data_IF_593508864976
#
_entry.id   IF_593508864976
#
_cell.length_a   1.000
_cell.length_b   1.000
_cell.length_c   1.000
_cell.angle_alpha   90.00
_cell.angle_beta   90.00
_cell.angle_gamma   90.00
#
_symmetry.space_group_name_H-M   'P 1'
#
loop_
_entity.id
_entity.type
_entity.pdbx_description
1 polymer ?
#
# COMPACT_ATOMS: atom_id res chain seq x y z
N UNK A 1 50.14 16.48 -63.71
CA UNK A 1 48.78 15.89 -64.38
C UNK A 1 48.42 14.91 -63.26
N UNK A 2 47.82 14.81 -62.04
CA UNK A 2 46.95 15.63 -61.88
C UNK A 2 46.42 15.96 -60.07
N UNK A 3 45.89 16.81 -59.65
CA UNK A 3 45.74 17.37 -58.68
C UNK A 3 44.11 17.11 -58.32
N UNK A 4 43.29 16.57 -57.39
CA UNK A 4 42.24 16.35 -56.68
C UNK A 4 41.92 16.32 -55.24
N UNK A 5 41.30 17.45 -54.66
CA UNK A 5 41.47 17.53 -53.23
C UNK A 5 40.23 16.81 -52.29
N UNK A 6 40.83 17.09 -51.16
CA UNK A 6 39.97 16.07 -50.16
C UNK A 6 38.35 16.52 -49.42
N UNK A 7 37.80 15.78 -49.52
CA UNK A 7 36.47 16.12 -48.79
C UNK A 7 35.94 16.67 -47.65
N UNK A 8 35.13 18.01 -47.35
CA UNK A 8 34.85 18.78 -46.73
C UNK A 8 34.19 18.04 -45.18
N UNK A 9 34.47 18.89 -44.36
CA UNK A 9 34.43 18.47 -43.21
C UNK A 9 33.17 19.42 -42.70
N UNK A 10 31.66 19.19 -42.10
CA UNK A 10 31.12 20.00 -41.18
C UNK A 10 29.57 19.45 -41.70
N UNK A 11 28.60 19.05 -41.65
CA UNK A 11 27.16 18.72 -41.90
C UNK A 11 26.58 19.87 -40.30
N UNK A 12 26.61 20.58 -40.22
CA UNK A 12 25.42 21.53 -39.74
C UNK A 12 24.29 21.22 -40.26
N UNK A 13 23.38 20.79 -39.38
CA UNK A 13 21.74 20.51 -39.75
C UNK A 13 21.13 22.12 -39.49
N UNK A 14 20.93 22.47 -40.60
CA UNK A 14 19.81 24.14 -40.72
C UNK A 14 18.58 23.75 -39.74
N UNK A 15 17.79 24.49 -38.80
CA UNK A 15 16.54 24.49 -38.27
C UNK A 15 15.98 24.94 -39.12
N UNK A 16 14.38 24.32 -39.65
CA UNK A 16 13.70 24.78 -40.45
C UNK A 16 12.79 26.54 -39.60
N UNK A 17 13.03 27.33 -40.43
CA UNK A 17 12.32 28.77 -40.24
C UNK A 17 10.77 28.57 -40.07
N UNK A 18 10.48 29.50 -38.98
CA UNK A 18 9.22 29.87 -38.59
C UNK A 18 8.05 30.30 -39.26
N UNK A 19 6.67 29.45 -39.13
CA UNK A 19 5.51 29.69 -40.16
C UNK A 19 4.76 30.86 -39.02
N UNK A 20 4.81 31.89 -39.59
CA UNK A 20 3.44 32.97 -39.69
C UNK A 20 2.76 33.46 -38.09
N UNK A 21 3.02 34.68 -37.47
CA UNK A 21 2.13 34.99 -36.44
C UNK A 21 0.80 35.34 -36.50
N UNK A 22 0.03 34.26 -36.56
CA UNK A 22 -1.27 34.24 -36.09
C UNK A 22 -1.28 33.88 -34.64
N UNK A 23 -2.39 34.85 -33.87
CA UNK A 23 -2.55 35.12 -32.23
C UNK A 23 -3.69 34.10 -32.44
N UNK A 24 -3.76 33.37 -32.02
CA UNK A 24 -4.86 32.47 -30.62
C UNK A 24 -4.20 31.74 -29.70
N UNK A 25 -4.03 32.47 -28.28
CA UNK A 25 -3.68 32.30 -27.56
C UNK A 25 -4.74 32.04 -26.68
N UNK A 26 -5.09 30.31 -26.50
CA UNK A 26 -6.15 29.62 -25.67
C UNK A 26 -4.92 28.80 -24.37
N UNK A 27 -4.54 29.35 -23.36
CA UNK A 27 -4.28 29.14 -22.30
C UNK A 27 -5.49 28.02 -22.07
N UNK A 28 -5.41 27.05 -22.14
CA UNK A 28 -6.57 25.89 -21.47
C UNK A 28 -6.32 26.03 -19.88
N UNK A 29 -7.18 26.86 -19.35
CA UNK A 29 -7.39 27.29 -17.84
C UNK A 29 -8.94 26.05 -17.30
N UNK A 30 -8.55 25.29 -17.06
CA UNK A 30 -9.47 23.99 -16.35
C UNK A 30 -10.58 24.94 -15.09
N UNK A 31 -11.07 25.31 -15.67
CA UNK A 31 -12.61 26.36 -14.86
C UNK A 31 -13.75 25.11 -14.35
N UNK A 32 -13.24 24.83 -13.20
CA UNK A 32 -14.92 23.73 -12.55
C UNK A 32 -15.61 24.67 -12.00
N UNK A 33 -16.85 24.52 -12.91
CA UNK A 33 -18.14 24.22 -12.34
C UNK A 33 -19.25 23.80 -13.73
N UNK A 34 -20.40 23.48 -12.86
CA UNK A 34 -21.66 24.23 -13.65
C UNK A 34 -21.71 22.06 -14.26
N UNK A 35 -22.27 21.17 -13.03
CA UNK A 35 -23.16 19.60 -13.27
C UNK A 35 -24.00 20.16 -12.53
N UNK A 36 -24.87 20.51 -12.85
CA UNK A 36 -26.29 20.50 -12.30
C UNK A 36 -27.05 19.16 -11.56
N UNK A 37 -27.09 19.25 -10.01
CA UNK A 37 -27.92 18.73 -9.29
C UNK A 37 -29.41 18.65 -10.00
N UNK A 38 -29.92 17.32 -10.36
CA UNK A 38 -31.41 16.96 -10.34
C UNK A 38 -32.48 16.91 -8.68
N UNK A 39 -33.05 17.69 -8.99
CA UNK A 39 -34.09 18.33 -7.81
C UNK A 39 -34.81 16.84 -7.74
N UNK A 40 -35.00 16.07 -5.91
CA UNK A 40 -36.00 15.54 -5.64
C UNK A 40 -37.51 16.19 -5.73
N UNK A 41 -39.21 15.56 -6.30
CA UNK A 41 -40.02 16.50 -5.90
C UNK A 41 -40.36 15.91 -4.70
N UNK A 42 -40.73 16.77 -4.03
CA UNK A 42 -41.64 17.13 -2.56
C UNK A 42 -42.74 16.30 -2.45
N UNK A 43 -43.40 15.11 -2.11
CA UNK A 43 -44.51 14.96 -2.07
C UNK A 43 -45.03 15.13 -0.33
N UNK A 44 -45.84 16.13 -0.45
CA UNK A 44 -46.68 16.81 1.06
C UNK A 44 -47.87 15.70 1.45
N UNK A 45 -48.02 14.82 1.46
CA UNK A 45 -49.53 14.15 1.70
C UNK A 45 -49.81 14.32 3.21
N UNK A 46 -50.59 15.59 3.52
CA UNK A 46 -51.28 15.51 4.55
C UNK A 46 -52.85 14.58 5.04
N UNK A 47 -52.38 14.21 5.99
CA UNK A 47 -53.83 13.33 6.47
C UNK A 47 -53.74 12.92 7.77
N UNK A 48 -54.60 13.58 8.75
CA UNK A 48 -55.35 13.94 9.71
C UNK A 48 -55.59 12.19 10.40
N UNK A 49 -55.25 12.60 11.68
CA UNK A 49 -55.54 11.38 12.87
C UNK A 49 -56.96 11.37 12.72
N UNK A 50 -57.32 10.25 13.05
CA UNK A 50 -58.42 10.12 14.40
C UNK A 50 -58.27 9.18 15.81
N UNK A 51 -58.44 9.55 16.81
CA UNK A 51 -58.28 8.99 18.14
C UNK A 51 -58.89 7.53 18.05
N UNK A 52 -57.96 6.59 18.99
CA UNK A 52 -58.95 5.61 19.42
C UNK A 52 -58.28 5.23 20.73
N UNK A 53 -58.89 5.17 22.06
CA UNK A 53 -58.04 4.83 23.17
C UNK A 53 -59.04 3.11 23.46
N UNK A 54 -57.90 2.21 24.25
CA UNK A 54 -58.21 1.23 24.51
C UNK A 54 -57.01 0.77 25.30
N UNK A 55 -56.54 1.25 26.40
CA UNK A 55 -56.90 0.29 27.78
C UNK A 55 -55.85 -1.22 28.53
N UNK A 56 -55.01 -1.04 29.22
CA UNK A 56 -54.63 -2.12 30.20
C UNK A 56 -53.95 -3.10 29.58
N UNK A 57 -52.50 -2.97 30.36
CA UNK A 57 -51.76 -4.47 30.63
C UNK A 57 -50.79 -4.02 30.91
N UNK A 58 -50.83 -3.96 32.91
CA UNK A 58 -49.78 -4.23 33.71
C UNK A 58 -48.95 -5.04 33.42
N UNK A 59 -47.43 -5.05 33.30
CA UNK A 59 -46.96 -6.03 32.68
C UNK A 59 -45.63 -5.71 34.53
N UNK A 60 -46.11 -6.67 35.42
CA UNK A 60 -45.26 -6.73 36.80
C UNK A 60 -44.19 -7.36 36.08
N UNK A 61 -42.88 -6.75 35.94
CA UNK A 61 -41.81 -7.40 36.08
C UNK A 61 -41.25 -7.66 36.88
N UNK A 62 -41.32 -8.79 37.69
CA UNK A 62 -40.97 -9.81 38.59
C UNK A 62 -39.19 -9.80 38.29
N UNK A 63 -38.82 -8.68 39.65
CA UNK A 63 -37.25 -9.09 39.63
C UNK A 63 -36.47 -10.78 40.29
N UNK A 64 -36.43 -11.43 39.38
CA UNK A 64 -35.83 -12.46 39.93
C UNK A 64 -34.61 -12.37 40.35
N UNK A 65 -34.03 -11.95 41.51
CA UNK A 65 -32.95 -11.98 41.52
C UNK A 65 -31.97 -13.10 42.10
N UNK A 66 -31.75 -13.59 41.72
CA UNK A 66 -30.97 -14.90 41.87
C UNK A 66 -30.08 -15.43 41.09
N UNK A 67 -29.54 -15.40 39.74
CA UNK A 67 -28.65 -16.54 39.62
C UNK A 67 -27.82 -15.65 38.28
N UNK A 68 -27.66 -13.82 37.97
CA UNK A 68 -27.56 -13.52 36.52
C UNK A 68 -25.91 -12.98 36.76
N UNK A 69 -25.36 -13.46 37.22
CA UNK A 69 -23.77 -13.00 37.38
C UNK A 69 -22.65 -14.04 36.39
N UNK A 70 -23.00 -15.06 35.98
CA UNK A 70 -22.09 -15.62 35.19
C UNK A 70 -22.15 -15.48 33.44
N UNK A 71 -23.74 -15.06 33.06
CA UNK A 71 -23.60 -14.87 31.77
C UNK A 71 -23.98 -13.81 31.32
N UNK A 72 -23.90 -12.45 32.17
CA UNK A 72 -23.56 -11.10 31.64
C UNK A 72 -22.04 -10.20 31.34
N UNK A 73 -21.40 -11.07 32.05
CA UNK A 73 -19.94 -10.51 32.09
C UNK A 73 -19.48 -11.09 30.75
N UNK A 74 -19.79 -12.14 30.15
CA UNK A 74 -19.48 -12.84 28.42
C UNK A 74 -20.11 -11.56 27.73
N UNK A 75 -21.36 -11.80 27.92
CA UNK A 75 -22.11 -10.99 26.59
C UNK A 75 -21.25 -9.27 26.62
N UNK A 76 -21.35 -8.83 28.12
CA UNK A 76 -20.72 -7.61 27.67
C UNK A 76 -19.30 -7.01 27.18
N UNK A 77 -18.43 -8.12 27.38
CA UNK A 77 -17.12 -8.10 27.30
C UNK A 77 -16.90 -8.40 26.08
N UNK A 78 -17.82 -9.11 25.37
CA UNK A 78 -17.90 -9.78 23.51
C UNK A 78 -18.59 -8.33 23.27
N UNK A 79 -19.57 -7.82 23.74
CA UNK A 79 -20.19 -6.69 22.61
C UNK A 79 -19.03 -5.19 23.05
N UNK A 80 -18.12 -5.03 24.26
CA UNK A 80 -17.59 -4.09 23.81
C UNK A 80 -16.28 -4.11 23.16
N UNK A 81 -15.78 -5.85 22.79
CA UNK A 81 -14.82 -5.81 21.64
C UNK A 81 -15.32 -5.96 20.77
N UNK A 82 -16.22 -6.62 20.49
CA UNK A 82 -16.96 -6.31 18.92
C UNK A 82 -17.03 -4.71 18.57
N UNK A 83 -17.46 -3.59 19.49
CA UNK A 83 -17.39 -2.57 19.75
C UNK A 83 -16.08 -2.00 19.04
N UNK A 84 -15.04 -2.16 19.98
CA UNK A 84 -14.01 -2.12 19.41
C UNK A 84 -13.00 -1.84 17.97
N UNK A 85 -13.62 -3.07 17.72
CA UNK A 85 -13.09 -3.85 16.43
C UNK A 85 -13.55 -3.20 15.32
N UNK A 86 -15.07 -3.09 15.21
CA UNK A 86 -15.87 -2.37 14.29
C UNK A 86 -15.58 -0.86 14.44
N UNK A 87 -15.23 -0.23 15.22
CA UNK A 87 -14.84 1.11 15.49
C UNK A 87 -13.78 1.68 14.16
N UNK A 88 -14.15 2.56 13.70
CA UNK A 88 -13.47 3.07 12.87
C UNK A 88 -12.50 3.79 13.34
N UNK A 89 -11.48 3.80 12.20
CA UNK A 89 -9.60 4.73 13.19
C UNK A 89 -9.76 6.09 12.79
N UNK A 90 -9.17 6.93 13.95
CA UNK A 90 -8.69 8.45 13.69
C UNK A 90 -7.24 8.04 12.23
N UNK A 91 -7.48 8.74 11.39
CA UNK A 91 -6.28 9.04 10.53
C UNK A 91 -5.46 9.67 10.95
N UNK A 92 -5.69 10.20 12.02
CA UNK A 92 -4.22 11.58 12.35
C UNK A 92 -2.94 10.46 12.91
N UNK A 93 -1.71 10.52 12.53
CA UNK A 93 -0.27 10.45 12.66
C UNK A 93 -0.34 9.09 11.73
N UNK A 94 -1.38 8.16 11.00
CA UNK A 94 -1.20 7.43 10.12
C UNK A 94 -0.24 7.33 9.09
N UNK A 95 0.33 8.50 9.20
CA UNK A 95 2.22 8.58 7.93
C UNK A 95 2.65 7.96 8.22
N UNK A 96 2.95 7.74 9.76
CA UNK A 96 4.27 7.42 11.05
C UNK A 96 4.10 6.01 10.30
N UNK A 97 2.73 4.87 10.70
CA UNK A 97 3.12 3.81 9.84
C UNK A 97 3.17 3.63 8.75
N UNK A 98 2.94 4.52 7.72
CA UNK A 98 3.35 4.32 6.46
C UNK A 98 4.49 4.53 5.85
N UNK A 99 5.49 5.67 6.79
CA UNK A 99 6.59 5.47 6.66
C UNK A 99 7.91 4.53 6.81
N UNK A 100 6.78 3.78 8.36
CA UNK A 100 7.87 2.34 8.33
C UNK A 100 7.38 1.29 7.33
N UNK A 101 6.61 1.36 6.68
CA UNK A 101 6.25 0.56 5.76
C UNK A 101 6.67 0.16 4.48
N UNK A 102 7.04 2.11 4.22
CA UNK A 102 8.18 2.04 3.59
C UNK A 102 9.31 1.35 3.78
N UNK A 103 10.18 2.56 4.71
CA UNK A 103 11.47 1.39 5.54
C UNK A 103 11.30 -0.32 4.97
N UNK A 104 10.40 -0.85 5.76
CA UNK A 104 9.75 -2.24 5.93
C UNK A 104 9.99 -2.66 4.22
N UNK A 105 9.44 -1.92 3.18
CA UNK A 105 9.70 -2.26 1.79
C UNK A 105 11.10 -2.54 1.50
N UNK A 106 11.46 -1.28 1.48
CA UNK A 106 13.26 -1.16 0.78
C UNK A 106 14.36 -2.24 1.67
N UNK A 107 13.47 -2.77 2.78
CA UNK A 107 14.17 -3.74 3.95
C UNK A 107 13.96 -5.19 2.35
N UNK A 108 12.66 -5.29 2.87
CA UNK A 108 12.23 -6.88 2.17
C UNK A 108 12.85 -7.18 0.42
N UNK A 109 12.65 -5.88 -0.26
CA UNK A 109 12.75 -5.46 -1.65
C UNK A 109 14.53 -5.62 -1.88
N UNK A 110 15.02 -4.90 -0.45
CA UNK A 110 16.83 -5.21 -0.97
C UNK A 110 16.83 -6.48 -0.66
N UNK A 111 16.64 -7.39 0.06
CA UNK A 111 16.87 -8.63 0.72
C UNK A 111 16.40 -10.00 -0.51
N UNK A 112 15.29 -9.60 -0.88
CA UNK A 112 14.45 -10.42 -2.06
C UNK A 112 15.34 -10.21 -3.35
N UNK A 113 15.95 -8.94 -3.62
CA UNK A 113 16.20 -8.79 -5.10
C UNK A 113 17.94 -9.42 -4.68
N UNK A 114 18.22 -9.13 -3.37
CA UNK A 114 19.85 -9.14 -3.43
C UNK A 114 19.91 -11.22 -3.45
N UNK A 115 18.64 -11.93 -2.91
CA UNK A 115 18.91 -13.19 -2.91
C UNK A 115 18.28 -14.09 -4.13
N UNK A 116 17.34 -13.73 -4.94
CA UNK A 116 16.47 -14.30 -5.93
C UNK A 116 16.58 -13.70 -6.74
N UNK A 117 17.04 -12.35 -7.25
CA UNK A 117 17.20 -11.50 -8.77
C UNK A 117 15.93 -10.72 -9.06
N UNK A 118 14.71 -10.99 -7.89
CA UNK A 118 13.12 -10.48 -8.25
C UNK A 118 12.70 -9.49 -6.80
N UNK A 119 12.05 -8.34 -7.31
CA UNK A 119 11.96 -7.81 -6.25
C UNK A 119 10.09 -8.47 -5.74
N UNK A 120 10.12 -7.95 -4.03
CA UNK A 120 8.78 -8.53 -3.72
C UNK A 120 7.40 -7.36 -4.19
N UNK A 121 7.66 -6.01 -4.42
CA UNK A 121 6.91 -5.01 -4.19
C UNK A 121 7.09 -4.38 -5.35
N UNK A 122 8.28 -3.53 -6.05
CA UNK A 122 8.96 -2.85 -6.74
C UNK A 122 8.33 -3.53 -8.51
N UNK A 123 7.14 -4.05 -8.56
CA UNK A 123 6.26 -4.38 -9.94
C UNK A 123 7.09 -3.73 -11.36
N UNK A 124 7.30 -2.59 -11.04
CA UNK A 124 8.14 -2.22 -12.70
C UNK A 124 9.42 -2.85 -12.83
N UNK A 125 10.30 -3.18 -12.06
CA UNK A 125 11.06 -3.87 -12.00
C UNK A 125 10.60 -5.17 -13.07
N UNK A 126 10.39 -6.11 -12.07
CA UNK A 126 9.51 -7.54 -12.80
C UNK A 126 9.12 -7.53 -14.02
N UNK A 127 8.09 -6.12 -14.38
CA UNK A 127 7.68 -6.43 -15.34
C UNK A 127 8.50 -6.15 -16.35
N UNK A 128 9.38 -5.81 -16.36
CA UNK A 128 10.71 -5.82 -17.19
C UNK A 128 11.65 -6.83 -17.30
N UNK A 129 11.92 -7.36 -16.13
CA UNK A 129 12.84 -8.52 -16.03
C UNK A 129 11.69 -9.72 -16.89
N UNK A 130 10.41 -9.72 -16.60
CA UNK A 130 9.43 -11.00 -17.35
C UNK A 130 9.34 -10.50 -19.41
N UNK A 131 9.43 -8.98 -19.18
CA UNK A 131 9.46 -9.12 -20.79
C UNK A 131 10.52 -8.99 -21.37
N UNK A 132 12.17 -9.16 -20.82
CA UNK A 132 12.72 -9.40 -21.41
C UNK A 132 13.09 -10.79 -21.47
N UNK A 133 12.42 -11.27 -20.45
CA UNK A 133 12.13 -13.09 -20.34
C UNK A 133 12.19 -13.96 -22.13
N UNK A 134 11.31 -12.33 -22.78
CA UNK A 134 10.56 -13.42 -24.02
C UNK A 134 11.48 -13.45 -25.27
N UNK A 135 12.29 -12.08 -25.08
CA UNK A 135 13.53 -12.15 -26.03
C UNK A 135 14.17 -13.02 -25.47
N UNK A 136 14.98 -13.88 -24.45
CA UNK A 136 15.40 -14.42 -23.97
C UNK A 136 16.75 -13.74 -23.50
N UNK A 137 16.25 -12.49 -22.77
CA UNK A 137 17.70 -11.62 -22.27
C UNK A 137 17.38 -11.41 -20.73
N UNK A 138 18.28 -11.36 -19.74
CA UNK A 138 19.65 -11.33 -20.20
C UNK A 138 19.94 -13.04 -20.67
N UNK A 139 20.77 -13.52 -20.92
CA UNK A 139 21.20 -14.88 -21.25
C UNK A 139 21.58 -15.56 -20.39
N UNK A 140 21.77 -14.98 -18.87
CA UNK A 140 22.01 -15.22 -17.64
C UNK A 140 21.33 -14.40 -16.61
N UNK A 141 21.11 -14.78 -15.53
CA UNK A 141 20.30 -16.05 -15.11
C UNK A 141 19.26 -16.75 -16.10
N UNK A 142 18.90 -17.75 -16.16
CA UNK A 142 17.88 -17.93 -17.14
C UNK A 142 16.30 -18.30 -17.12
N UNK A 143 16.85 -17.91 -15.72
CA UNK A 143 14.91 -18.04 -14.83
C UNK A 143 14.51 -17.14 -14.21
N UNK A 144 14.85 -15.83 -14.28
CA UNK A 144 14.68 -14.77 -13.33
C UNK A 144 13.31 -14.31 -13.62
N UNK A 145 13.12 -14.08 -15.13
CA UNK A 145 11.61 -13.87 -16.15
C UNK A 145 10.39 -14.91 -14.93
N UNK A 146 10.68 -15.67 -14.95
CA UNK A 146 9.69 -17.10 -14.21
C UNK A 146 9.57 -16.68 -12.36
N UNK A 147 10.71 -15.86 -11.97
CA UNK A 147 10.60 -15.48 -10.35
C UNK A 147 9.91 -14.19 -10.49
N UNK A 148 10.27 -13.48 -11.31
CA UNK A 148 9.64 -12.53 -11.80
C UNK A 148 7.68 -12.17 -11.69
N UNK A 149 7.61 -13.13 -12.79
CA UNK A 149 5.93 -13.48 -13.37
C UNK A 149 5.38 -13.74 -12.23
N UNK A 150 6.11 -14.82 -11.17
CA UNK A 150 5.35 -15.59 -9.59
C UNK A 150 4.83 -14.36 -9.06
N UNK A 151 6.13 -12.98 -8.60
CA UNK A 151 5.81 -12.36 -7.99
C UNK A 151 4.97 -10.96 -8.28
N UNK A 152 5.04 -10.64 -9.54
CA UNK A 152 3.65 -10.39 -10.63
C UNK A 152 2.46 -10.73 -10.31
N UNK A 153 2.48 -11.76 -10.96
CA UNK A 153 0.86 -12.51 -10.64
C UNK A 153 0.36 -12.40 -9.11
N UNK A 154 1.54 -12.99 -8.35
CA UNK A 154 0.53 -13.31 -6.89
C UNK A 154 0.55 -11.32 -6.39
N UNK A 155 1.34 -10.97 -6.57
CA UNK A 155 1.14 -9.02 -6.01
C UNK A 155 -0.18 -8.66 -6.51
N UNK A 156 -0.34 -9.05 -8.17
CA UNK A 156 -1.70 -8.82 -8.18
C UNK A 156 -3.07 -9.19 -7.56
N UNK A 157 -2.65 -10.72 -7.09
CA UNK A 157 -3.86 -11.27 -6.52
C UNK A 157 -4.06 -11.06 -4.99
N UNK A 158 -3.07 -10.20 -4.81
CA UNK A 158 -3.09 -10.02 -3.53
C UNK A 158 -3.72 -8.34 -3.39
N UNK A 159 -3.68 -7.58 -4.34
CA UNK A 159 -4.03 -6.44 -4.26
C UNK A 159 -5.72 -6.34 -4.58
N UNK A 160 -5.96 -7.58 -5.67
CA UNK A 160 -7.69 -8.28 -6.01
C UNK A 160 -8.25 -8.49 -4.34
N UNK A 161 -7.82 -9.60 -3.51
CA UNK A 161 -7.53 -9.96 -2.72
C UNK A 161 -8.57 -8.86 -1.16
N UNK A 162 -7.03 -8.28 -1.04
CA UNK A 162 -7.01 -7.30 0.06
C UNK A 162 -8.39 -6.07 -0.81
N UNK A 163 -8.72 -5.60 -1.68
CA UNK A 163 -9.28 -4.30 -2.10
C UNK A 163 -10.37 -5.12 -1.61
N UNK A 164 -10.88 -6.51 -1.84
CA UNK A 164 -12.44 -7.84 -1.93
C UNK A 164 -12.80 -7.31 -0.10
N UNK A 165 -11.83 -7.68 0.31
CA UNK A 165 -11.65 -7.97 1.73
C UNK A 165 -12.14 -6.70 2.41
N UNK A 166 -11.43 -5.45 2.42
CA UNK A 166 -11.08 -4.41 2.90
C UNK A 166 -12.80 -3.86 2.69
N UNK A 167 -12.90 -4.00 1.46
CA UNK A 167 -14.79 -3.26 0.74
C UNK A 167 -15.84 -4.37 1.76
N UNK A 168 -15.79 -5.54 2.01
CA UNK A 168 -16.52 -6.50 2.56
C UNK A 168 -16.42 -5.99 3.98
N UNK A 169 -15.44 -5.73 4.56
CA UNK A 169 -15.32 -5.50 6.09
C UNK A 169 -15.46 -3.69 6.82
N UNK A 170 -15.06 -2.90 5.68
CA UNK A 170 -15.02 -1.71 5.76
C UNK A 170 -13.94 -0.97 6.30
N UNK A 171 -13.65 -0.57 5.01
CA UNK A 171 -12.40 -0.31 4.60
C UNK A 171 -11.40 0.37 5.62
N UNK A 172 -11.86 1.41 6.65
CA UNK A 172 -11.49 2.51 7.63
C UNK A 172 -11.88 1.55 9.07
N UNK A 173 -12.45 0.67 9.16
CA UNK A 173 -12.69 -0.64 10.39
C UNK A 173 -11.30 -0.63 11.23
N UNK A 174 -11.34 -0.45 12.19
CA UNK A 174 -10.05 -1.16 13.14
C UNK A 174 -9.43 -2.75 12.63
N UNK A 175 -10.60 -3.62 12.64
CA UNK A 175 -10.47 -5.30 12.31
C UNK A 175 -10.02 -5.10 10.90
N UNK A 176 -10.03 -4.20 9.99
CA UNK A 176 -10.08 -4.50 8.31
C UNK A 176 -8.54 -4.35 8.71
N UNK A 177 -7.55 -3.15 8.84
CA UNK A 177 -6.17 -2.73 9.37
C UNK A 177 -6.01 -3.95 10.37
N UNK A 178 -6.10 -4.38 11.33
CA UNK A 178 -5.47 -5.56 11.86
C UNK A 178 -5.60 -6.32 11.24
N UNK A 179 -6.54 -7.69 10.34
CA UNK A 179 -6.66 -7.97 9.62
C UNK A 179 -5.37 -8.21 8.59
N UNK A 180 -5.52 -7.23 8.08
CA UNK A 180 -4.59 -6.18 6.85
C UNK A 180 -3.48 -6.71 7.36
N UNK A 181 -2.69 -5.92 8.24
CA UNK A 181 -1.70 -6.35 8.55
C UNK A 181 -0.92 -7.51 9.48
N UNK A 182 -2.17 -8.32 10.43
CA UNK A 182 -1.85 -9.72 10.56
C UNK A 182 -1.62 -10.61 9.46
N UNK A 183 -2.18 -10.74 8.32
CA UNK A 183 -2.04 -11.22 7.06
C UNK A 183 -0.80 -11.21 6.96
N UNK A 184 -0.28 -10.12 6.68
CA UNK A 184 0.97 -9.17 6.38
C UNK A 184 2.27 -10.12 6.77
N UNK A 185 1.97 -9.56 8.12
CA UNK A 185 3.01 -10.40 9.41
C UNK A 185 3.28 -11.89 9.20
N UNK A 186 2.02 -12.18 8.99
CA UNK A 186 1.89 -14.05 9.40
C UNK A 186 2.62 -14.12 7.84
N UNK A 187 2.69 -13.85 6.77
CA UNK A 187 3.25 -14.02 5.52
C UNK A 187 4.91 -14.42 5.69
N UNK A 188 5.49 -12.82 6.41
CA UNK A 188 6.74 -12.61 6.87
C UNK A 188 7.08 -13.47 7.58
N UNK A 189 6.65 -13.56 8.90
CA UNK A 189 6.64 -14.84 9.23
C UNK A 189 6.79 -16.01 9.24
N UNK A 190 5.91 -16.25 7.98
CA UNK A 190 6.32 -17.86 7.33
C UNK A 190 7.34 -17.91 6.41
N UNK A 191 7.23 -17.03 5.53
CA UNK A 191 8.69 -16.86 4.92
C UNK A 191 10.17 -16.52 5.33
N UNK A 192 10.19 -16.21 6.86
CA UNK A 192 11.14 -16.05 7.50
C UNK A 192 11.42 -17.65 7.76
N UNK A 193 10.46 -18.64 8.68
CA UNK A 193 10.81 -19.56 9.28
C UNK A 193 11.44 -20.81 7.64
N UNK A 194 10.63 -20.53 6.39
CA UNK A 194 11.18 -21.28 5.31
C UNK A 194 12.64 -21.35 5.25
N UNK A 195 13.52 -20.07 5.70
CA UNK A 195 14.35 -19.65 5.86
C UNK A 195 14.98 -20.38 6.51
N UNK A 196 14.57 -19.70 7.62
CA UNK A 196 15.12 -20.82 8.85
C UNK A 196 15.19 -21.94 8.95
N UNK A 197 14.54 -22.83 8.41
CA UNK A 197 14.65 -24.42 8.53
C UNK A 197 15.26 -24.98 7.47
N UNK A 198 15.81 -23.90 6.91
CA UNK A 198 17.09 -24.56 5.57
C UNK A 198 16.03 -25.27 4.77
N UNK A 199 14.70 -24.38 4.36
CA UNK A 199 14.00 -25.25 3.59
C UNK A 199 14.38 -24.76 1.35
N UNK A 200 14.66 -23.15 1.92
CA UNK A 200 15.29 -22.57 1.29
C UNK A 200 16.04 -22.08 1.18
N UNK A 201 17.04 -22.70 0.60
CA UNK A 201 18.63 -21.65 0.67
C UNK A 201 18.49 -20.34 0.51
N UNK A 202 19.24 -19.14 0.74
CA UNK A 202 18.98 -17.69 0.74
C UNK A 202 20.52 -17.48 -0.06
N UNK A 203 21.01 -18.42 -0.41
CA UNK A 203 22.52 -17.86 -1.22
C UNK A 203 22.18 -17.36 -2.72
N UNK A 204 23.07 -16.44 -2.97
CA UNK A 204 22.59 -15.75 -4.68
C UNK A 204 23.16 -17.34 -5.41
N UNK A 205 21.92 -17.26 -6.03
CA UNK A 205 21.88 -18.33 -7.37
C UNK A 205 23.36 -17.93 -7.98
N UNK A 206 24.03 -19.32 -7.87
CA UNK A 206 25.13 -19.54 -8.75
C UNK A 206 25.27 -19.31 -10.28
N UNK A 207 25.23 -19.04 -11.00
CA UNK A 207 24.95 -18.56 -12.52
C UNK A 207 24.58 -19.84 -13.14
N UNK A 208 24.85 -20.96 -12.76
CA UNK A 208 25.22 -22.70 -13.47
C UNK A 208 23.99 -23.42 -12.95
N UNK A 209 23.48 -23.23 -11.67
CA UNK A 209 22.45 -23.83 -11.21
C UNK A 209 21.40 -24.27 -11.66
N UNK A 210 20.10 -24.84 -11.69
CA UNK A 210 19.07 -25.41 -12.48
C UNK A 210 18.22 -23.93 -11.08
N UNK A 211 16.69 -23.61 -11.77
CA UNK A 211 15.60 -23.24 -10.90
C UNK A 211 15.29 -23.95 -9.90
N UNK A 212 15.56 -23.44 -8.61
CA UNK A 212 15.27 -23.90 -7.33
C UNK A 212 13.91 -23.60 -7.21
N UNK A 213 12.56 -24.38 -7.86
CA UNK A 213 11.23 -23.68 -7.47
C UNK A 213 10.91 -23.32 -6.30
N UNK A 214 11.92 -24.53 -5.10
CA UNK A 214 11.28 -23.98 -3.71
C UNK A 214 11.52 -22.31 -3.28
N UNK A 215 12.53 -21.34 -4.10
CA UNK A 215 12.62 -20.21 -3.92
C UNK A 215 11.27 -19.30 -4.20
N UNK A 216 10.29 -20.29 -5.33
CA UNK A 216 9.10 -19.88 -5.64
C UNK A 216 8.62 -19.01 -4.54
N UNK A 217 8.13 -20.39 -3.61
CA UNK A 217 7.50 -20.06 -2.23
C UNK A 217 7.57 -18.46 -1.35
N UNK A 218 8.78 -18.24 -0.68
CA UNK A 218 9.51 -16.98 0.03
C UNK A 218 8.70 -15.89 -1.03
N UNK A 219 9.20 -16.03 -2.72
CA UNK A 219 8.91 -14.85 -3.05
C UNK A 219 7.45 -14.20 -3.53
N UNK A 220 6.44 -15.49 -3.59
CA UNK A 220 5.11 -15.05 -3.58
C UNK A 220 4.41 -14.75 -2.26
N UNK A 221 4.98 -15.40 -1.31
CA UNK A 221 4.45 -14.78 0.54
C UNK A 221 4.95 -13.46 0.41
N UNK A 222 6.75 -13.25 0.75
CA UNK A 222 6.58 -11.58 0.11
C UNK A 222 5.96 -10.20 -0.72
N UNK A 223 5.69 -10.86 -2.01
CA UNK A 223 5.23 -10.18 -2.34
C UNK A 223 3.14 -10.24 -2.84
N UNK A 224 2.96 -10.97 -1.95
CA UNK A 224 1.63 -10.94 -1.33
C UNK A 224 1.71 -10.13 -0.42
N UNK A 225 2.50 -10.10 0.61
CA UNK A 225 2.38 -9.22 1.90
C UNK A 225 2.36 -7.89 1.15
N UNK A 226 3.59 -7.61 0.39
CA UNK A 226 3.69 -6.45 -0.56
C UNK A 226 2.23 -5.40 -1.07
N UNK A 227 1.41 -6.62 -1.82
CA UNK A 227 0.34 -5.83 -2.06
C UNK A 227 -0.89 -5.48 -1.45
N UNK A 228 -0.53 -6.22 0.23
CA UNK A 228 -1.62 -5.87 1.35
C UNK A 228 -1.07 -4.13 1.64
N UNK A 229 0.31 -4.20 1.66
CA UNK A 229 0.67 -2.62 2.27
C UNK A 229 0.27 -1.52 1.05
N UNK A 230 0.55 -1.60 -0.12
CA UNK A 230 -0.16 -0.37 -1.04
C UNK A 230 -2.10 -0.05 -1.06
N UNK A 231 -2.56 -1.60 -0.75
CA UNK A 231 -3.73 -1.72 -0.24
C UNK A 231 -4.36 -0.64 0.57
N UNK A 232 -3.31 -0.85 1.99
CA UNK A 232 -3.32 -0.35 3.30
C UNK A 232 -3.35 0.82 3.04
N UNK A 233 -2.24 1.65 2.04
CA UNK A 233 -1.87 3.11 1.54
C UNK A 233 -3.00 3.56 1.50
N UNK A 234 -3.45 3.01 0.58
CA UNK A 234 -4.99 3.60 -0.40
C UNK A 234 -6.04 3.66 0.28
N UNK A 235 -6.38 3.25 1.36
CA UNK A 235 -7.17 2.73 1.94
C UNK A 235 -7.30 4.02 3.16
N UNK A 236 -6.41 4.15 3.69
CA UNK A 236 -5.86 5.18 4.79
C UNK A 236 -5.91 7.05 4.38
N UNK A 237 -6.13 6.41 2.57
CA UNK A 237 -6.47 8.09 2.10
C UNK A 237 -4.90 8.76 2.14
N UNK A 238 -4.27 8.31 2.15
CA UNK A 238 -2.12 9.33 1.89
C UNK A 238 -2.02 8.45 0.86
N UNK A 239 -2.50 8.86 0.14
CA UNK A 239 -2.09 8.77 -1.30
C UNK A 239 -0.45 9.29 -1.49
N UNK A 240 -0.06 10.04 -1.19
CA UNK A 240 1.21 11.00 -0.81
C UNK A 240 2.21 9.96 -0.30
N UNK A 241 2.19 8.82 0.13
CA UNK A 241 3.40 7.83 0.40
C UNK A 241 2.65 6.20 -0.61
N UNK A 242 3.31 6.39 -1.64
CA UNK A 242 2.84 4.85 -2.02
C UNK A 242 3.83 4.33 -1.84
N UNK A 243 4.03 3.88 -0.31
CA UNK A 243 5.11 2.72 -0.16
C UNK A 243 5.77 1.85 -0.58
N UNK A 244 5.48 1.28 -1.90
CA UNK A 244 5.75 0.02 -2.99
C UNK A 244 6.55 1.30 -3.78
N UNK A 245 5.92 2.53 -4.72
CA UNK A 245 5.84 3.36 -5.77
C UNK A 245 6.53 4.31 -5.65
N UNK A 246 8.17 4.15 -5.88
CA UNK A 246 9.11 5.46 -5.66
C UNK A 246 9.39 6.72 -6.54
N UNK A 247 9.11 6.08 -7.89
CA UNK A 247 9.22 7.00 -9.23
C UNK A 247 8.07 7.98 -8.90
N UNK A 248 6.82 7.80 -8.86
CA UNK A 248 5.70 8.98 -8.70
C UNK A 248 6.30 9.32 -7.41
N UNK A 249 6.70 9.37 -6.23
CA UNK A 249 6.77 9.71 -5.09
C UNK A 249 8.13 10.59 -5.21
N UNK A 250 8.59 10.16 -6.14
CA UNK A 250 10.00 11.81 -6.48
C UNK A 250 9.20 12.82 -7.30
N UNK A 251 8.93 11.95 -8.64
CA UNK A 251 7.97 13.21 -9.49
C UNK A 251 7.31 14.02 -8.14
N UNK A 252 6.46 13.53 -7.65
CA UNK A 252 5.26 14.19 -6.82
C UNK A 252 6.10 15.00 -5.98
N UNK A 253 7.53 15.25 -5.51
CA UNK A 253 7.89 15.48 -4.45
C UNK A 253 9.01 16.92 -5.23
N UNK A 254 9.33 16.68 -6.53
CA UNK A 254 10.42 17.29 -7.43
C UNK A 254 9.76 18.41 -7.51
N UNK A 255 7.97 18.36 -8.80
CA UNK A 255 6.80 18.76 -8.86
C UNK A 255 6.07 19.93 -8.05
N UNK A 256 6.73 19.63 -6.58
CA UNK A 256 5.88 20.36 -5.53
C UNK A 256 6.02 22.21 -5.59
N UNK A 257 4.93 23.21 -6.02
CA UNK A 257 5.50 24.44 -6.20
C UNK A 257 5.74 24.93 -4.84
N UNK A 258 5.60 24.13 -3.37
CA UNK A 258 6.09 24.67 -2.11
C UNK A 258 7.29 23.73 -2.40
N UNK A 259 8.15 23.32 -2.73
CA UNK A 259 9.38 22.67 -1.81
C UNK A 259 9.84 23.13 -0.90
N UNK A 260 10.37 24.36 -1.43
CA UNK A 260 10.94 25.24 -0.84
C UNK A 260 10.65 25.84 0.61
N UNK A 261 9.16 25.79 0.73
CA UNK A 261 8.99 26.18 1.68
C UNK A 261 8.32 25.68 3.19
N UNK A 262 9.08 27.01 4.02
CA UNK A 262 9.47 26.32 5.34
C UNK A 262 8.36 25.86 6.74
N UNK A 263 7.04 25.57 6.00
CA UNK A 263 6.23 24.59 6.43
C UNK A 263 5.44 24.15 4.80
N UNK A 264 5.76 22.69 4.82
CA UNK A 264 4.91 21.92 3.85
C UNK A 264 4.92 20.02 4.37
N UNK A 265 3.96 19.79 5.67
CA UNK A 265 3.57 18.43 6.26
C UNK A 265 3.65 17.50 4.72
N UNK A 266 2.91 17.60 3.58
CA UNK A 266 3.08 16.88 2.19
C UNK A 266 4.33 16.52 1.86
N UNK A 267 5.15 17.39 1.35
CA UNK A 267 6.62 17.53 0.97
C UNK A 267 7.43 16.35 2.23
N UNK A 268 7.08 17.04 3.39
CA UNK A 268 7.74 16.21 4.42
C UNK A 268 7.55 15.05 4.53
N UNK A 269 6.18 14.37 4.42
CA UNK A 269 6.03 13.09 4.16
C UNK A 269 6.21 12.17 3.12
N UNK A 270 6.22 12.75 1.93
CA UNK A 270 6.88 11.99 0.66
C UNK A 270 8.85 11.87 0.96
N UNK A 271 9.15 13.23 1.58
CA UNK A 271 11.07 13.00 1.46
C UNK A 271 11.06 12.04 2.58
N UNK A 272 10.06 12.05 3.68
CA UNK A 272 10.26 10.94 4.88
C UNK A 272 10.37 9.46 4.44
N UNK A 273 9.29 9.02 3.57
CA UNK A 273 8.75 7.79 2.61
C UNK A 273 10.01 7.71 2.07
N UNK A 274 10.59 8.57 0.88
CA UNK A 274 11.95 8.07 0.05
C UNK A 274 13.07 8.05 1.06
N UNK A 275 13.53 8.42 2.09
CA UNK A 275 14.44 8.61 2.74
C UNK A 275 14.64 7.11 3.99
N UNK A 276 13.24 6.54 4.24
CA UNK A 276 13.06 5.60 4.62
C UNK A 276 12.85 4.28 4.11
N UNK A 277 12.59 4.07 2.49
CA UNK A 277 12.65 3.53 1.66
C UNK A 277 14.24 3.20 1.14
N UNK A 278 14.48 4.11 1.17
CA UNK A 278 16.47 4.16 0.78
C UNK A 278 16.84 3.14 2.09
N UNK A 279 17.08 3.98 3.34
CA UNK A 279 17.37 3.34 4.25
C UNK A 279 17.39 2.04 4.93
N UNK A 280 15.95 1.51 4.15
CA UNK A 280 15.48 0.17 4.58
C UNK A 280 16.58 -0.62 3.41
N UNK A 281 16.54 -0.58 2.41
CA UNK A 281 17.02 -1.10 1.20
C UNK A 281 18.73 -0.82 1.50
N UNK A 282 19.35 0.25 2.11
CA UNK A 282 20.51 0.11 2.58
C UNK A 282 20.94 -0.81 4.10
N UNK A 283 19.67 -0.87 4.64
CA UNK A 283 20.17 -1.81 5.81
C UNK A 283 19.60 -3.19 5.33
N UNK A 284 19.40 -3.42 4.42
CA UNK A 284 19.22 -4.66 3.66
C UNK A 284 20.76 -5.47 3.05
N UNK A 285 21.26 -4.25 2.31
CA UNK A 285 22.74 -4.39 1.99
C UNK A 285 23.55 -4.15 3.09
N UNK A 286 23.61 -3.75 4.18
CA UNK A 286 24.22 -3.60 5.11
C UNK A 286 24.24 -4.97 6.11
N UNK A 287 23.20 -5.61 6.53
CA UNK A 287 22.69 -7.07 7.01
C UNK A 287 23.01 -7.84 6.53
N UNK A 288 23.14 -7.95 5.22
CA UNK A 288 23.85 -9.21 4.43
C UNK A 288 24.72 -9.10 4.58
N UNK A 289 25.59 -8.29 4.68
CA UNK A 289 27.17 -8.09 5.15
C UNK A 289 27.97 -8.83 6.50
N UNK A 290 26.86 -8.57 7.57
CA UNK A 290 26.98 -8.51 9.26
C UNK A 290 25.85 -9.99 9.59
N UNK A 291 25.25 -10.42 8.96
CA UNK A 291 24.49 -11.66 9.19
C UNK A 291 23.58 -12.17 8.42
N UNK A 292 23.07 -13.02 8.43
CA UNK A 292 22.31 -13.92 7.81
C UNK A 292 20.96 -13.19 7.50
N UNK A 293 20.26 -13.52 5.78
CA UNK A 293 19.31 -13.00 5.12
C UNK A 293 18.16 -13.26 6.46
N UNK A 294 18.09 -14.17 7.06
CA UNK A 294 16.76 -14.82 7.88
C UNK A 294 16.89 -13.33 8.72
N UNK A 295 17.83 -13.04 9.58
CA UNK A 295 17.70 -12.09 10.50
C UNK A 295 17.03 -10.84 10.32
N UNK A 296 17.55 -10.26 8.64
CA UNK A 296 16.34 -9.64 8.51
C UNK A 296 15.18 -9.19 7.81
N UNK A 297 15.18 -10.98 7.98
CA UNK A 297 13.32 -10.72 7.28
C UNK A 297 12.66 -10.69 9.22
N UNK A 298 13.58 -11.24 9.83
CA UNK A 298 12.77 -11.17 11.08
C UNK A 298 12.55 -9.72 11.51
N UNK A 299 14.00 -9.20 11.70
CA UNK A 299 13.66 -7.47 11.92
C UNK A 299 12.53 -6.78 11.17
N UNK A 300 12.42 -7.42 10.17
CA UNK A 300 10.49 -6.72 9.01
C UNK A 300 9.43 -7.48 9.67
N UNK A 301 9.85 -8.48 10.53
CA UNK A 301 8.56 -8.88 10.82
C UNK A 301 8.09 -8.52 11.78
N UNK A 302 9.23 -7.99 12.85
CA UNK A 302 9.05 -7.76 13.94
C UNK A 302 8.57 -6.09 13.81
N UNK A 303 8.62 -5.35 12.96
CA UNK A 303 8.59 -3.99 12.97
C UNK A 303 6.94 -4.28 12.24
N UNK A 304 6.54 -5.06 11.25
CA UNK A 304 5.10 -5.49 10.85
C UNK A 304 4.73 -5.64 12.11
N UNK A 305 5.01 -6.93 12.76
CA UNK A 305 3.83 -6.90 14.36
C UNK A 305 3.66 -6.25 15.32
N UNK A 306 4.72 -5.30 15.50
CA UNK A 306 4.48 -3.70 16.14
C UNK A 306 3.01 -2.88 15.44
N UNK A 307 3.41 -2.83 14.02
CA UNK A 307 2.79 -2.29 13.54
C UNK A 307 1.06 -2.73 13.67
N UNK A 308 0.38 -4.46 13.68
CA UNK A 308 -0.28 -4.77 13.56
C UNK A 308 -0.94 -4.41 14.74
N UNK A 309 -0.32 -4.44 16.65
CA UNK A 309 -0.36 -4.18 17.82
C UNK A 309 -0.48 -3.04 18.17
N UNK A 310 -0.11 -2.27 16.80
CA UNK A 310 -0.41 -0.47 16.98
C UNK A 310 -1.46 -0.35 16.57
N UNK A 311 -2.53 -1.27 16.17
CA UNK A 311 -3.51 -0.88 15.11
C UNK A 311 -4.66 -1.01 16.40
N UNK A 312 -4.57 -2.23 17.49
CA UNK A 312 -5.08 -2.83 17.80
C UNK A 312 -5.62 -1.77 18.66
N UNK A 313 -4.39 -1.06 19.40
CA UNK A 313 -4.25 -0.14 20.39
C UNK A 313 -5.05 1.40 19.73
N UNK A 314 -4.99 1.35 18.65
CA UNK A 314 -5.11 2.55 18.17
C UNK A 314 -6.50 3.64 18.22
N UNK A 315 -6.45 4.63 18.43
CA UNK A 315 -7.83 5.69 19.14
C UNK A 315 -8.45 5.40 17.95
N UNK A 316 -9.78 5.13 18.60
CA UNK A 316 -11.38 5.57 17.41
C UNK A 316 -11.38 6.74 17.33
N UNK A 317 -11.91 6.92 15.58
CA UNK A 317 -12.12 8.35 15.02
C UNK A 317 -13.20 8.81 16.12
N UNK A 318 -12.91 9.79 16.72
CA UNK A 318 -13.63 10.96 17.22
C UNK A 318 -14.36 11.13 16.68
N UNK A 319 -15.86 11.67 17.55
CA UNK A 319 -17.07 12.27 16.38
C UNK A 319 -16.52 13.43 16.00
N UNK A 320 -16.09 13.57 15.20
CA UNK A 320 -16.50 14.97 14.57
C UNK A 320 -17.89 15.44 14.66
N UNK A 321 -17.70 16.67 15.67
CA UNK A 321 -19.28 17.35 15.66
C UNK A 321 -19.13 17.63 14.44
N UNK A 322 -20.28 17.25 13.40
CA UNK A 322 -20.71 18.27 11.78
C UNK A 322 -22.35 17.55 12.09
N UNK A 323 -22.69 18.61 13.18
CA UNK A 323 -24.34 18.75 13.03
C UNK A 323 -23.97 20.09 13.95
N UNK A 324 -23.70 21.28 13.81
CA UNK A 324 -24.12 22.19 14.28
C UNK A 324 -24.21 23.55 13.05
N UNK A 325 -24.89 23.98 12.22
CA UNK A 325 -24.75 24.89 11.42
C UNK A 325 -24.95 24.22 10.27
N UNK A 326 -26.08 24.15 9.70
CA UNK A 326 -26.68 24.15 8.18
C UNK A 326 -28.28 23.75 8.02
#
# INVERSE_FOLDING_TARGET
MHNQPPPPSSGGIQPPEAPGANSNNQLIYWDASIARNPSVPHFNDESRDPAGIWSVGGSTTVSLSGHQVALDDDTGFRSTLTRHFYADIDTTHTDIILIICAFVSGLVDGLAFNAWGSFASMQTGNAVFLALGVSGQPSRPEYRWAKSLISLATYMLSCITFIRVSRALGPRRRLTMVLSFGVQTALLFTAAMLIQCSVVSPEPEDLSAPMEWMQALPIALLAFQAGGQICASRTLGIEEIPTVVLTTLICDLLVDPQLLAKINYKRNRRAAAFLALFVGAMTAGGLTKITEMVASLWFAMGLKLGITIAWLVWKPAGRRKKDIEG
#
